data_IF_234382142225
#
_entry.id   IF_234382142225
#
_cell.length_a   1.000
_cell.length_b   1.000
_cell.length_c   1.000
_cell.angle_alpha   90.00
_cell.angle_beta   90.00
_cell.angle_gamma   90.00
#
_symmetry.space_group_name_H-M   'P 1'
#
loop_
_entity.id
_entity.type
_entity.pdbx_description
1 polymer ?
#
# COMPACT_ATOMS: atom_id res chain seq x y z
N UNK A 1 -18.51 -8.90 -6.39
CA UNK A 1 -18.20 -9.53 -4.91
C UNK A 1 -16.99 -8.65 -4.70
N UNK A 2 -16.45 -8.51 -3.59
CA UNK A 2 -14.71 -8.21 -3.52
C UNK A 2 -14.28 -8.84 -2.47
N UNK A 3 -12.67 -9.06 -2.74
CA UNK A 3 -12.28 -10.28 -1.69
C UNK A 3 -10.53 -10.17 -1.83
N UNK A 4 -9.88 -10.23 -0.53
CA UNK A 4 -8.60 -9.85 -0.92
C UNK A 4 -7.79 -11.58 -0.06
N UNK A 5 -6.65 -11.70 -0.51
CA UNK A 5 -5.60 -12.62 -0.22
C UNK A 5 -4.38 -12.13 -0.37
N UNK A 6 -3.59 -12.60 0.79
CA UNK A 6 -1.43 -12.88 0.57
C UNK A 6 -1.21 -13.94 -0.36
N UNK A 7 -1.82 -14.51 -0.33
CA UNK A 7 -1.88 -16.04 -1.05
C UNK A 7 -2.53 -16.34 -2.22
N UNK A 8 -2.74 -15.66 -3.50
CA UNK A 8 -3.38 -16.32 -4.61
C UNK A 8 -2.79 -17.46 -5.22
N UNK A 9 -1.58 -17.95 -4.51
CA UNK A 9 -1.26 -19.95 -5.44
C UNK A 9 -1.87 -20.39 -4.68
N UNK A 10 -2.92 -20.59 -4.01
CA UNK A 10 -3.38 -21.36 -2.66
C UNK A 10 -4.87 -21.27 -2.60
N UNK A 11 -5.17 -20.70 -3.69
CA UNK A 11 -6.53 -20.53 -4.16
C UNK A 11 -7.46 -21.65 -4.52
N UNK A 12 -8.39 -21.72 -4.43
CA UNK A 12 -9.20 -23.22 -5.48
C UNK A 12 -8.87 -22.40 -6.83
N UNK A 13 -8.76 -23.08 -7.62
CA UNK A 13 -8.88 -22.65 -9.18
C UNK A 13 -10.24 -22.64 -9.84
N UNK A 14 -10.77 -23.06 -9.14
CA UNK A 14 -12.71 -22.88 -10.02
C UNK A 14 -12.67 -21.76 -9.17
N UNK A 15 -12.52 -20.62 -8.43
CA UNK A 15 -12.58 -19.25 -8.08
C UNK A 15 -12.21 -18.28 -9.07
N UNK A 16 -11.04 -18.94 -9.95
CA UNK A 16 -10.37 -18.04 -10.94
C UNK A 16 -11.15 -18.02 -12.55
N UNK A 17 -12.52 -18.70 -12.54
CA UNK A 17 -13.14 -19.16 -13.54
C UNK A 17 -13.70 -18.19 -13.71
N UNK A 18 -14.22 -17.45 -15.07
CA UNK A 18 -15.16 -16.55 -15.57
C UNK A 18 -16.37 -16.49 -14.85
N UNK A 19 -17.17 -15.42 -14.20
CA UNK A 19 -18.31 -15.48 -13.64
C UNK A 19 -18.29 -15.73 -12.50
N UNK A 20 -17.14 -15.30 -11.55
CA UNK A 20 -16.68 -15.31 -10.11
C UNK A 20 -15.89 -14.17 -9.81
N UNK A 21 -14.37 -14.70 -9.92
CA UNK A 21 -13.49 -13.16 -9.27
C UNK A 21 -12.98 -12.89 -11.25
N UNK A 22 -13.57 -12.14 -11.44
CA UNK A 22 -13.40 -12.21 -13.17
C UNK A 22 -12.03 -10.51 -13.07
N UNK A 23 -11.84 -10.39 -11.81
CA UNK A 23 -10.97 -9.59 -11.99
C UNK A 23 -10.60 -9.43 -10.75
N UNK A 24 -8.77 -9.57 -11.00
CA UNK A 24 -7.76 -9.38 -10.21
C UNK A 24 -7.00 -8.13 -10.21
N UNK A 25 -6.56 -7.48 -9.28
CA UNK A 25 -5.75 -6.41 -9.15
C UNK A 25 -4.56 -6.73 -8.38
N UNK A 26 -3.22 -6.91 -8.75
CA UNK A 26 -2.17 -7.03 -7.87
C UNK A 26 -1.88 -5.43 -7.35
N UNK A 27 -1.77 -5.80 -5.34
CA UNK A 27 -0.97 -4.29 -5.02
C UNK A 27 0.45 -4.65 -4.98
N UNK A 28 1.35 -4.02 -5.08
CA UNK A 28 2.43 -4.09 -4.72
C UNK A 28 2.88 -3.02 -3.75
N UNK A 29 4.23 -2.97 -3.11
CA UNK A 29 4.48 -2.07 -2.09
C UNK A 29 4.93 -0.79 -2.91
N UNK A 30 4.94 0.02 -1.83
CA UNK A 30 4.23 1.92 -2.84
C UNK A 30 5.97 1.95 -2.82
N UNK A 31 6.40 2.78 -4.12
CA UNK A 31 7.43 3.52 -4.62
C UNK A 31 7.55 4.69 -3.61
N UNK A 32 8.17 5.51 -3.53
CA UNK A 32 9.20 6.21 -2.73
C UNK A 32 7.62 7.66 -2.94
N UNK A 33 7.08 7.48 -4.18
CA UNK A 33 5.81 8.78 -3.89
C UNK A 33 4.74 8.81 -3.16
N UNK A 34 4.46 6.90 -3.46
CA UNK A 34 3.62 6.13 -2.85
C UNK A 34 3.36 6.60 -1.42
N UNK A 35 4.85 6.12 -0.87
CA UNK A 35 5.29 6.25 0.99
C UNK A 35 4.81 7.67 1.28
N UNK A 36 6.08 8.65 0.23
CA UNK A 36 5.36 9.93 0.96
C UNK A 36 3.81 10.89 1.00
N UNK A 37 2.99 10.15 -0.07
CA UNK A 37 1.34 10.42 -0.17
C UNK A 37 1.62 10.00 1.38
N UNK A 38 1.35 8.24 1.72
CA UNK A 38 0.76 8.00 2.85
C UNK A 38 1.25 8.81 4.25
N UNK A 39 2.65 9.41 4.30
CA UNK A 39 3.22 9.64 5.29
C UNK A 39 2.21 11.04 5.03
N UNK A 40 2.13 11.72 4.13
CA UNK A 40 1.47 13.25 3.83
C UNK A 40 -0.29 12.80 4.58
N UNK A 41 -0.63 11.97 4.52
CA UNK A 41 -1.90 11.83 4.66
C UNK A 41 -2.05 11.42 6.58
N UNK A 42 -1.13 10.66 6.91
CA UNK A 42 -0.89 10.34 8.37
C UNK A 42 -0.48 11.81 9.07
N UNK A 43 0.17 12.15 8.67
CA UNK A 43 0.85 13.62 9.31
C UNK A 43 0.08 14.76 9.17
N UNK A 44 -1.07 14.84 8.60
CA UNK A 44 -2.24 16.09 8.20
C UNK A 44 -2.72 16.48 9.47
N UNK A 45 -2.89 15.83 10.15
CA UNK A 45 -3.50 16.21 11.59
C UNK A 45 -2.19 16.45 12.52
N UNK A 46 -1.15 16.48 12.15
CA UNK A 46 0.24 16.34 13.32
C UNK A 46 1.00 17.61 13.21
N UNK A 47 1.26 18.47 14.12
CA UNK A 47 2.04 19.24 14.01
C UNK A 47 3.76 18.99 14.02
N UNK A 48 4.15 19.35 13.05
CA UNK A 48 5.41 19.01 12.30
C UNK A 48 6.00 20.31 12.64
N UNK A 49 7.32 19.99 12.85
CA UNK A 49 8.71 20.96 12.66
C UNK A 49 8.41 21.72 11.61
N UNK A 50 9.03 22.46 10.81
CA UNK A 50 9.39 23.57 10.16
C UNK A 50 10.28 22.67 8.92
N UNK A 51 11.30 21.92 9.96
CA UNK A 51 12.52 22.06 9.29
C UNK A 51 12.30 20.13 8.90
N UNK A 52 11.09 19.68 9.22
CA UNK A 52 10.58 18.33 8.91
C UNK A 52 10.62 18.43 7.14
N UNK A 53 11.10 17.72 6.16
CA UNK A 53 10.57 17.06 4.57
C UNK A 53 10.35 15.51 4.92
N UNK A 54 9.22 15.75 4.24
CA UNK A 54 8.73 14.05 4.48
C UNK A 54 8.95 13.41 3.32
N UNK A 55 9.71 14.09 2.12
CA UNK A 55 10.10 13.33 0.99
C UNK A 55 11.44 13.05 1.49
N UNK A 56 12.18 13.56 2.17
CA UNK A 56 13.86 12.83 2.55
C UNK A 56 13.24 11.43 3.79
N UNK A 57 12.54 11.88 4.34
CA UNK A 57 11.53 10.57 5.34
C UNK A 57 11.05 9.19 4.33
N UNK A 58 10.48 9.48 2.92
CA UNK A 58 10.33 8.46 2.42
C UNK A 58 11.46 7.98 1.60
N UNK A 59 12.20 8.81 1.43
CA UNK A 59 14.15 8.33 0.93
C UNK A 59 14.30 7.09 1.43
N UNK A 60 14.06 7.33 2.92
CA UNK A 60 14.70 6.62 3.89
C UNK A 60 13.90 5.43 4.60
N UNK A 61 12.71 5.01 3.81
CA UNK A 61 11.54 3.93 4.19
C UNK A 61 11.27 3.01 2.93
N UNK A 62 12.58 2.27 2.31
CA UNK A 62 12.42 1.21 1.06
C UNK A 62 11.83 -0.14 1.97
N UNK A 63 11.30 -0.38 1.03
CA UNK A 63 10.33 -1.24 1.43
C UNK A 63 9.26 -1.84 2.05
N UNK A 64 8.77 -0.61 3.11
CA UNK A 64 7.94 -0.53 3.61
C UNK A 64 6.73 -0.15 3.26
N UNK A 65 5.50 -0.89 3.67
CA UNK A 65 4.34 -1.00 3.53
C UNK A 65 3.24 0.10 4.09
N UNK A 66 2.30 0.45 3.89
CA UNK A 66 1.66 1.60 4.16
C UNK A 66 1.56 0.81 6.18
N UNK A 67 1.08 0.08 6.00
CA UNK A 67 0.83 -0.32 7.73
C UNK A 67 2.07 0.00 8.34
N UNK A 68 3.49 -0.15 8.12
CA UNK A 68 4.86 0.62 8.83
C UNK A 68 5.40 2.16 8.72
N UNK A 69 3.95 2.65 7.64
CA UNK A 69 4.09 4.77 7.74
C UNK A 69 3.10 5.14 8.33
N UNK A 70 2.36 4.40 9.23
CA UNK A 70 0.98 4.95 9.16
C UNK A 70 0.54 5.01 11.26
#
# INVERSE_FOLDING_TARGET
IMAATNRPEILDPALLRPGRFDRHVAIDKPDIRGREAILKIHMRDIQIGSDVDIRTIAALTPGFVGADLA
#
